data_IF_792670070660
#
_entry.id   IF_792670070660
#
_cell.length_a   1.000
_cell.length_b   1.000
_cell.length_c   1.000
_cell.angle_alpha   90.00
_cell.angle_beta   90.00
_cell.angle_gamma   90.00
#
_symmetry.space_group_name_H-M   'P 1'
#
loop_
_entity.id
_entity.type
_entity.pdbx_description
1 polymer ?
#
# COMPACT_ATOMS: atom_id res chain seq x y z
N UNK A 1 5.87 -17.99 -6.09
CA UNK A 1 5.33 -17.57 -7.94
C UNK A 1 4.40 -15.72 -7.47
N UNK A 2 5.14 -14.85 -6.77
CA UNK A 2 4.46 -13.93 -6.91
C UNK A 2 4.99 -12.14 -7.55
N UNK A 3 6.35 -12.50 -8.49
CA UNK A 3 6.69 -11.51 -9.08
C UNK A 3 5.58 -10.72 -9.89
N UNK A 4 5.01 -11.24 -10.27
CA UNK A 4 3.88 -10.94 -11.26
C UNK A 4 3.31 -9.96 -10.24
N UNK A 5 2.12 -10.54 -9.61
CA UNK A 5 1.31 -9.53 -8.68
C UNK A 5 2.09 -8.63 -8.09
N UNK A 6 3.44 -8.08 -7.54
CA UNK A 6 3.99 -7.31 -7.26
C UNK A 6 4.16 -6.33 -8.07
N UNK A 7 4.43 -6.69 -9.49
CA UNK A 7 4.58 -5.49 -10.00
C UNK A 7 3.70 -4.70 -10.67
N UNK A 8 2.44 -5.35 -10.84
CA UNK A 8 1.26 -5.12 -11.08
C UNK A 8 1.03 -4.40 -10.26
N UNK A 9 0.92 -4.56 -8.99
CA UNK A 9 0.37 -3.44 -7.65
C UNK A 9 1.63 -2.40 -7.24
N UNK A 10 3.01 -2.78 -7.85
CA UNK A 10 3.64 -1.52 -7.92
C UNK A 10 3.61 -0.71 -8.61
N UNK A 11 2.74 -1.04 -10.08
CA UNK A 11 2.66 0.20 -11.68
C UNK A 11 1.21 1.02 -10.76
N UNK A 12 0.19 -0.41 -10.60
CA UNK A 12 -1.15 0.08 -10.05
C UNK A 12 -0.61 1.73 -9.02
N UNK A 13 0.41 1.32 -7.87
CA UNK A 13 0.16 2.50 -6.89
C UNK A 13 1.17 3.65 -7.41
N UNK A 14 2.13 3.46 -8.41
CA UNK A 14 2.19 4.69 -8.74
C UNK A 14 1.88 5.18 -10.08
N UNK A 15 0.88 4.89 -10.80
CA UNK A 15 -0.46 5.73 -11.63
C UNK A 15 -1.17 6.47 -10.60
N UNK A 16 -1.39 5.65 -9.82
CA UNK A 16 -2.57 6.24 -8.59
C UNK A 16 -1.80 7.60 -8.06
N UNK A 17 -0.37 7.36 -7.44
CA UNK A 17 0.22 8.59 -6.97
C UNK A 17 0.24 9.49 -7.81
N UNK A 18 0.75 9.21 -9.19
CA UNK A 18 0.98 10.14 -10.48
C UNK A 18 -0.15 10.76 -10.64
N UNK A 19 -1.28 10.76 -10.85
CA UNK A 19 -2.73 10.92 -10.70
C UNK A 19 -2.92 11.91 -9.85
N UNK A 20 -3.20 11.25 -8.86
CA UNK A 20 -3.09 12.22 -7.08
C UNK A 20 -2.90 13.43 -7.57
N UNK A 21 -1.33 13.71 -8.02
CA UNK A 21 -0.18 14.92 -8.15
C UNK A 21 -1.26 16.05 -8.87
N UNK A 22 -0.62 15.05 -10.29
CA UNK A 22 -1.45 15.22 -11.54
C UNK A 22 -2.53 17.09 -11.47
N UNK A 23 -3.25 15.63 -10.63
CA UNK A 23 -5.09 16.55 -11.06
C UNK A 23 -5.71 16.66 -9.44
N UNK A 24 -4.51 16.84 -8.63
CA UNK A 24 -4.30 17.66 -7.15
C UNK A 24 -6.06 17.45 -6.56
N UNK A 25 -6.65 16.20 -6.84
CA UNK A 25 -7.61 15.22 -6.65
C UNK A 25 -6.99 14.47 -5.45
N UNK A 26 -7.32 14.54 -4.10
CA UNK A 26 -6.86 14.00 -2.78
C UNK A 26 -7.70 12.79 -2.41
N UNK A 27 -8.86 12.99 -2.76
CA UNK A 27 -10.21 11.81 -2.72
C UNK A 27 -9.58 10.81 -3.26
N UNK A 28 -8.69 10.61 -3.91
CA UNK A 28 -8.13 9.25 -4.36
C UNK A 28 -6.96 8.63 -3.32
N UNK A 29 -6.58 9.76 -3.09
CA UNK A 29 -5.46 8.36 -1.71
C UNK A 29 -6.20 7.62 -0.73
N UNK A 30 -7.20 7.57 -0.50
CA UNK A 30 -7.66 6.25 0.84
C UNK A 30 -7.57 5.16 -0.98
N UNK A 31 -7.95 5.03 -1.71
CA UNK A 31 -7.86 4.17 -2.77
C UNK A 31 -6.13 3.77 -2.95
N UNK A 32 -5.62 4.80 -3.22
CA UNK A 32 -4.19 4.64 -3.59
C UNK A 32 -3.18 3.91 -2.19
N UNK A 33 -3.67 4.39 -1.11
CA UNK A 33 -3.59 3.42 -0.10
C UNK A 33 -3.75 2.33 0.17
N UNK A 34 -5.23 1.79 -0.01
CA UNK A 34 -5.47 0.30 0.05
C UNK A 34 -4.58 -0.23 -1.04
N UNK A 35 -4.05 -0.06 -2.25
CA UNK A 35 -3.33 -0.66 -3.06
C UNK A 35 -1.78 -0.54 -2.64
N UNK A 36 -1.40 0.18 -2.27
CA UNK A 36 -0.33 0.36 -1.01
C UNK A 36 -0.53 -1.25 -0.17
N UNK A 37 -1.48 -0.56 0.79
CA UNK A 37 -1.02 -2.08 1.63
C UNK A 37 -1.19 -3.10 0.96
N UNK A 38 -2.24 -3.48 0.18
CA UNK A 38 -2.63 -4.69 -0.90
C UNK A 38 -0.54 -5.13 -1.12
N UNK A 39 -0.21 -4.20 -1.46
CA UNK A 39 0.72 -4.39 -1.68
C UNK A 39 2.27 -4.82 -1.39
N UNK A 40 2.27 -4.52 -0.02
CA UNK A 40 3.13 -4.59 1.29
C UNK A 40 2.99 -5.88 1.73
N UNK A 41 1.58 -5.81 1.46
CA UNK A 41 1.09 -7.47 2.62
C UNK A 41 1.46 -8.57 1.16
N UNK A 42 0.97 -8.60 0.20
CA UNK A 42 1.78 -9.57 -1.09
C UNK A 42 3.47 -9.86 -0.47
N UNK A 43 3.73 -8.93 -0.49
CA UNK A 43 5.71 -8.94 -0.20
C UNK A 43 5.39 -9.49 0.72
N UNK A 44 5.09 -8.76 1.92
CA UNK A 44 5.67 -9.57 3.13
C UNK A 44 5.03 -11.15 3.44
N UNK A 45 3.91 -11.42 2.54
CA UNK A 45 4.00 -13.03 2.69
C UNK A 45 4.75 -13.61 1.82
N UNK A 46 5.27 -13.28 0.69
CA UNK A 46 5.83 -13.93 -0.42
C UNK A 46 7.47 -13.85 0.16
N UNK A 47 7.85 -12.94 1.17
CA UNK A 47 8.89 -12.91 1.58
C UNK A 47 9.07 -13.88 2.72
N UNK A 48 7.99 -13.95 3.70
CA UNK A 48 7.78 -14.94 5.07
C UNK A 48 7.68 -16.49 4.41
N UNK A 49 6.68 -17.00 3.21
CA UNK A 49 7.06 -17.89 2.73
C UNK A 49 7.95 -18.53 1.91
N UNK A 50 9.09 -17.80 1.60
CA UNK A 50 10.21 -18.32 0.89
C UNK A 50 11.66 -18.86 2.14
N UNK A 51 10.91 -18.95 2.77
CA UNK A 51 11.93 -20.40 4.16
C UNK A 51 13.20 -19.07 3.98
N UNK A 52 12.87 -18.04 4.02
CA UNK A 52 14.16 -16.79 4.86
C UNK A 52 12.89 -16.51 5.77
N UNK A 53 13.83 -16.81 7.33
CA UNK A 53 13.00 -15.40 8.27
C UNK A 53 13.78 -14.46 8.54
N UNK A 54 13.63 -13.85 6.89
CA UNK A 54 14.05 -12.19 6.15
C UNK A 54 13.00 -11.11 7.28
N UNK A 55 13.75 -10.43 7.45
CA UNK A 55 13.54 -9.40 8.48
C UNK A 55 12.63 -8.84 7.60
N UNK A 56 12.89 -8.20 6.36
CA UNK A 56 12.13 -7.86 5.33
C UNK A 56 10.59 -8.27 5.31
N UNK A 57 10.55 -9.14 5.20
CA UNK A 57 8.85 -10.04 5.23
C UNK A 57 8.06 -9.73 6.58
N UNK A 58 8.89 -9.82 7.51
CA UNK A 58 8.09 -8.89 8.57
C UNK A 58 8.26 -7.67 9.28
N UNK A 59 9.09 -6.74 8.33
CA UNK A 59 8.72 -5.79 8.17
C UNK A 59 7.64 -4.77 6.85
N UNK A 60 7.39 -5.92 5.70
CA UNK A 60 6.67 -5.56 4.89
C UNK A 60 5.22 -5.58 5.54
N UNK A 61 5.08 -6.45 6.58
CA UNK A 61 3.73 -7.09 7.26
C UNK A 61 3.69 -5.60 8.18
N UNK A 62 4.76 -5.15 9.06
CA UNK A 62 4.13 -3.96 9.75
C UNK A 62 4.06 -2.96 8.79
N UNK A 63 4.49 -2.76 7.83
CA UNK A 63 4.29 -1.78 6.89
C UNK A 63 2.58 -1.49 6.18
N UNK A 64 2.38 -2.66 6.13
CA UNK A 64 1.04 -2.69 6.13
C UNK A 64 -0.21 -2.26 7.13
N UNK A 65 0.20 -2.89 8.36
CA UNK A 65 -0.38 -2.28 9.32
C UNK A 65 -0.04 -0.80 9.58
N UNK A 66 0.86 0.07 8.98
CA UNK A 66 0.86 1.20 9.49
C UNK A 66 0.05 2.20 7.90
N UNK A 67 0.12 1.31 6.78
CA UNK A 67 -0.41 2.25 5.85
C UNK A 67 -1.94 1.58 5.96
N UNK A 68 -2.45 0.78 6.83
CA UNK A 68 -4.03 0.61 7.05
C UNK A 68 -4.76 1.43 8.14
N UNK A 69 -3.43 1.64 9.13
CA UNK A 69 -3.67 2.77 10.48
C UNK A 69 -3.84 4.32 9.25
N UNK A 70 -3.00 4.34 8.63
CA UNK A 70 -3.90 5.53 8.16
C UNK A 70 -4.41 5.73 7.24
N UNK A 71 -5.18 4.65 6.56
CA UNK A 71 -6.05 4.70 5.98
C UNK A 71 -7.64 4.51 6.68
N UNK A 72 -7.54 4.26 7.95
CA UNK A 72 -8.52 4.51 8.51
C UNK A 72 -8.62 6.27 9.45
N UNK A 73 -7.19 6.40 9.91
CA UNK A 73 -7.38 7.70 10.05
C UNK A 73 -7.84 9.02 9.29
N UNK A 74 -7.40 8.29 8.27
CA UNK A 74 -7.89 9.29 6.69
C UNK A 74 -8.77 9.29 6.59
N UNK A 75 -9.91 7.99 6.57
CA UNK A 75 -11.54 8.01 6.70
C UNK A 75 -12.14 8.75 7.57
N UNK A 76 -11.56 8.37 8.73
CA UNK A 76 -11.95 8.96 9.78
C UNK A 76 -11.94 10.43 10.19
N UNK A 77 -11.02 10.99 9.04
CA UNK A 77 -10.60 12.46 9.27
C UNK A 77 -10.87 13.15 8.23
N UNK A 78 -11.92 12.64 7.52
CA UNK A 78 -12.35 12.99 5.96
C UNK A 78 -13.16 14.48 6.32
N UNK A 79 -13.58 15.42 7.32
CA UNK A 79 -13.28 16.51 7.75
C UNK A 79 -11.84 17.50 7.44
N UNK A 80 -10.82 16.67 7.14
CA UNK A 80 -9.78 17.51 7.11
C UNK A 80 -9.71 18.07 5.85
N UNK A 81 -10.14 17.73 4.27
CA UNK A 81 -10.25 18.09 3.25
C UNK A 81 -11.20 18.94 2.69
N UNK A 82 -12.49 19.40 3.61
CA UNK A 82 -13.17 20.35 3.51
C UNK A 82 -13.12 21.35 3.64
#
# INVERSE_FOLDING_TARGET
>A
MLKISRLVFSILVIISSLYIVITKNFDWIPLMLVALGASTFVIGISEIRSDKRNFWGYLSLGATFIVLYTLIDLLSNSNVFS
#
